data_IF_801769865912
#
_entry.id   IF_801769865912
#
_cell.length_a   1.000
_cell.length_b   1.000
_cell.length_c   1.000
_cell.angle_alpha   90.00
_cell.angle_beta   90.00
_cell.angle_gamma   90.00
#
_symmetry.space_group_name_H-M   'P 1'
#
loop_
_entity.id
_entity.type
_entity.pdbx_description
1 polymer ?
#
# COMPACT_ATOMS: atom_id res chain seq x y z
N UNK A 1 10.03 11.73 24.97
CA UNK A 1 8.78 11.85 23.65
C UNK A 1 10.13 11.92 22.22
N UNK A 2 9.90 11.05 21.56
CA UNK A 2 10.33 11.28 20.19
C UNK A 2 9.53 11.86 19.17
N UNK A 3 10.36 12.31 18.39
CA UNK A 3 9.75 13.30 17.55
C UNK A 3 9.97 12.20 15.93
N UNK A 4 8.65 12.47 15.61
CA UNK A 4 9.02 12.09 13.47
C UNK A 4 9.91 13.04 13.00
N UNK A 5 10.61 12.49 12.03
CA UNK A 5 11.79 12.69 11.32
C UNK A 5 11.50 13.10 10.21
N UNK A 6 12.04 13.82 9.09
CA UNK A 6 11.95 14.60 7.89
C UNK A 6 12.93 14.01 7.01
N UNK A 7 12.06 13.04 6.29
CA UNK A 7 13.06 11.95 5.47
C UNK A 7 13.58 13.25 4.15
N UNK A 8 15.01 13.25 3.99
CA UNK A 8 15.36 13.58 2.85
C UNK A 8 14.67 13.16 1.67
N UNK A 9 14.60 14.02 0.68
CA UNK A 9 14.10 14.12 -0.84
C UNK A 9 14.38 12.73 -1.69
N UNK A 10 15.88 12.69 -1.61
CA UNK A 10 15.95 11.46 -2.53
C UNK A 10 15.92 10.12 -1.99
N UNK A 11 15.27 10.03 -0.49
CA UNK A 11 15.68 9.04 0.14
C UNK A 11 13.73 8.82 -0.33
N UNK A 12 12.96 9.57 -0.27
CA UNK A 12 11.57 9.28 -0.27
C UNK A 12 11.26 7.98 -1.52
N UNK A 13 12.14 8.48 -2.33
CA UNK A 13 12.00 8.22 -3.83
C UNK A 13 12.43 6.66 -3.44
N UNK A 14 13.84 6.39 -3.01
CA UNK A 14 14.22 5.24 -2.51
C UNK A 14 13.20 4.49 -1.75
N UNK A 15 12.84 5.23 -1.13
CA UNK A 15 11.31 3.72 0.19
C UNK A 15 10.53 3.97 -0.58
N UNK A 16 9.98 4.64 -1.72
CA UNK A 16 8.27 4.45 -2.41
C UNK A 16 8.67 3.44 -3.60
N UNK A 17 9.66 3.63 -4.22
CA UNK A 17 10.57 2.74 -5.29
C UNK A 17 11.02 0.82 -4.78
N UNK A 18 11.19 1.00 -3.26
CA UNK A 18 11.54 -0.59 -1.97
C UNK A 18 10.07 -0.97 -1.96
N UNK A 19 9.47 0.14 -1.74
CA UNK A 19 7.75 -0.42 -1.38
C UNK A 19 6.80 -0.94 -2.45
N UNK A 20 7.46 -0.15 -3.23
CA UNK A 20 6.61 -1.00 -4.68
C UNK A 20 6.95 -1.84 -5.29
N UNK A 21 8.48 -2.14 -5.64
CA UNK A 21 9.09 -3.29 -6.19
C UNK A 21 9.19 -4.40 -5.69
N UNK A 22 9.16 -4.28 -4.11
CA UNK A 22 9.47 -5.25 -3.12
C UNK A 22 7.98 -6.31 -3.02
N UNK A 23 7.12 -5.01 -2.42
CA UNK A 23 6.16 -5.90 -1.57
C UNK A 23 5.18 -5.83 -2.52
N UNK A 24 4.53 -4.39 -3.20
CA UNK A 24 3.75 -4.41 -3.84
C UNK A 24 3.52 -4.88 -5.30
N UNK A 25 4.84 -5.39 -5.83
CA UNK A 25 4.84 -5.94 -6.84
C UNK A 25 3.70 -7.26 -6.67
N UNK A 26 4.26 -7.98 -5.52
CA UNK A 26 3.26 -9.45 -5.35
C UNK A 26 1.88 -9.18 -4.51
N UNK A 27 2.28 -7.75 -4.14
CA UNK A 27 0.55 -7.77 -3.28
C UNK A 27 -0.70 -7.36 -4.29
N UNK A 28 -0.13 -6.77 -5.56
CA UNK A 28 -1.42 -6.16 -6.22
C UNK A 28 -2.44 -7.14 -6.75
N UNK A 29 -1.38 -8.77 -7.10
CA UNK A 29 -1.97 -9.44 -7.23
C UNK A 29 -3.34 -10.30 -6.44
N UNK A 30 -3.14 -9.81 -5.43
CA UNK A 30 -4.59 -10.28 -4.42
C UNK A 30 -5.87 -9.40 -4.65
N UNK A 31 -7.13 -10.12 -5.23
CA UNK A 31 -8.06 -9.81 -5.07
C UNK A 31 -9.53 -10.68 -4.22
N UNK A 32 -10.43 -10.54 -4.80
CA UNK A 32 -11.62 -10.49 -3.98
C UNK A 32 -11.14 -12.45 -3.51
N UNK A 33 -10.84 -13.03 -4.11
CA UNK A 33 -11.05 -13.92 -4.35
C UNK A 33 -9.42 -14.61 -3.76
N UNK A 34 -8.99 -13.97 -3.67
CA UNK A 34 -7.50 -14.27 -2.50
C UNK A 34 -7.93 -15.21 -1.26
N UNK A 35 -6.89 -15.84 -0.67
CA UNK A 35 -7.32 -16.51 0.81
C UNK A 35 -6.76 -15.11 1.59
N UNK A 36 -7.87 -14.96 2.98
CA UNK A 36 -7.64 -13.97 3.26
C UNK A 36 -6.78 -14.32 4.18
N UNK A 37 -6.50 -15.05 4.80
CA UNK A 37 -4.82 -15.53 5.62
C UNK A 37 -3.48 -14.59 4.58
N UNK A 38 -3.51 -15.52 3.76
CA UNK A 38 -2.53 -15.08 2.85
C UNK A 38 -2.27 -13.25 2.96
N UNK A 39 -3.39 -13.15 2.30
CA UNK A 39 -3.63 -11.18 2.42
C UNK A 39 -2.99 -10.91 4.05
N UNK A 40 -3.86 -11.36 4.80
CA UNK A 40 -3.20 -10.72 6.29
C UNK A 40 -1.54 -10.92 6.61
N UNK A 41 -0.94 -12.22 6.34
CA UNK A 41 -0.11 -12.41 6.16
C UNK A 41 0.98 -11.34 5.43
N UNK A 42 0.50 -11.07 4.23
CA UNK A 42 1.29 -10.38 3.84
C UNK A 42 1.30 -8.45 4.10
N UNK A 43 0.12 -8.13 4.54
CA UNK A 43 -0.22 -6.90 5.13
C UNK A 43 1.04 -6.36 6.74
N UNK A 44 0.60 -7.88 7.03
CA UNK A 44 1.46 -7.81 8.25
C UNK A 44 2.96 -7.52 8.36
N UNK A 45 3.50 -8.76 7.11
CA UNK A 45 4.88 -8.63 7.10
C UNK A 45 5.37 -7.35 6.21
N UNK A 46 4.43 -6.68 5.33
CA UNK A 46 4.73 -5.34 5.06
C UNK A 46 4.38 -4.02 6.38
N UNK A 47 3.51 -4.33 7.04
CA UNK A 47 3.68 -3.40 8.19
C UNK A 47 5.29 -3.26 9.21
N UNK A 48 5.13 -4.62 9.24
CA UNK A 48 6.78 -4.99 10.29
C UNK A 48 7.76 -4.43 9.40
N UNK A 49 7.85 -4.19 7.98
CA UNK A 49 8.62 -3.56 7.16
C UNK A 49 8.92 -2.16 7.34
N UNK A 50 8.74 -1.82 7.06
CA UNK A 50 8.22 -0.28 7.40
C UNK A 50 8.14 0.25 8.87
N UNK A 51 7.82 -0.26 9.33
CA UNK A 51 7.82 -0.30 10.55
C UNK A 51 9.63 -0.51 11.18
N UNK A 52 10.42 -1.32 10.81
CA UNK A 52 11.86 -1.64 11.19
C UNK A 52 12.30 -0.59 10.31
N UNK A 53 12.33 -0.37 9.45
CA UNK A 53 12.91 0.49 8.65
C UNK A 53 12.52 2.00 8.29
N UNK A 54 11.17 2.21 8.66
CA UNK A 54 10.80 3.42 8.14
C UNK A 54 10.06 4.60 9.41
N UNK A 55 10.33 3.72 10.32
CA UNK A 55 9.22 4.12 11.65
C UNK A 55 8.93 5.53 11.99
N UNK A 56 10.30 5.90 12.04
CA UNK A 56 10.18 7.73 12.39
C UNK A 56 9.87 8.77 11.31
N UNK A 57 9.26 8.23 10.14
CA UNK A 57 9.22 8.99 9.20
C UNK A 57 7.52 9.04 8.65
N UNK A 58 6.81 10.30 9.53
CA UNK A 58 5.72 10.14 8.56
C UNK A 58 4.91 10.01 7.42
N UNK A 59 5.67 10.16 5.96
CA UNK A 59 5.53 9.46 4.57
C UNK A 59 5.38 8.55 4.54
N UNK A 60 6.06 7.73 5.40
CA UNK A 60 6.19 6.09 5.46
C UNK A 60 5.21 5.87 5.97
N UNK A 61 4.78 6.27 7.38
CA UNK A 61 3.58 5.36 7.66
C UNK A 61 2.08 5.94 6.71
N UNK A 62 2.32 7.19 6.55
CA UNK A 62 1.16 7.39 4.97
C UNK A 62 1.15 6.78 4.05
N UNK A 63 2.59 6.34 3.58
CA UNK A 63 2.40 5.46 2.32
C UNK A 63 1.94 4.35 2.33
N UNK A 64 1.99 4.01 3.76
CA UNK A 64 2.35 2.21 4.21
C UNK A 64 0.48 2.24 4.71
N UNK A 65 -0.06 3.19 5.16
CA UNK A 65 -1.57 3.30 4.80
C UNK A 65 -2.22 3.21 3.57
N UNK A 66 -1.65 4.14 3.00
CA UNK A 66 -2.49 4.50 1.23
C UNK A 66 -2.16 2.98 0.86
N UNK A 67 -1.00 1.94 1.01
CA UNK A 67 -1.16 0.79 0.37
C UNK A 67 -1.85 0.11 0.73
N UNK A 68 -2.03 -0.46 1.87
CA UNK A 68 -2.41 -1.01 2.74
C UNK A 68 -4.55 -0.98 2.92
N UNK A 69 -5.15 0.70 2.48
CA UNK A 69 -6.16 0.44 1.87
C UNK A 69 -6.29 0.13 0.77
N UNK A 70 -5.57 0.50 -0.40
CA UNK A 70 -5.76 0.01 -1.22
C UNK A 70 -5.81 -1.36 -1.91
N UNK A 71 -4.72 -2.62 -1.14
CA UNK A 71 -4.79 -3.61 -1.07
C UNK A 71 -6.22 -4.02 -0.41
N UNK A 72 -6.55 -3.52 0.70
CA UNK A 72 -8.02 -4.06 1.40
C UNK A 72 -9.13 -3.57 0.61
N UNK A 73 -9.25 -2.64 -0.30
CA UNK A 73 -10.45 -2.53 -1.23
C UNK A 73 -10.17 -3.50 -2.24
N UNK A 74 -9.15 -3.76 -2.80
CA UNK A 74 -9.42 -5.02 -3.87
C UNK A 74 -9.50 -6.06 -3.31
N UNK A 75 -9.44 -6.68 -2.30
CA UNK A 75 -9.79 -7.74 -1.81
C UNK A 75 -11.24 -7.82 -1.44
N UNK A 76 -11.45 -6.92 -0.65
CA UNK A 76 -13.27 -6.61 -0.84
C UNK A 76 -14.20 -7.30 -1.78
N UNK A 77 -13.94 -6.89 -2.66
CA UNK A 77 -14.17 -6.35 -3.78
C UNK A 77 -15.32 -5.08 -3.57
N UNK A 78 -15.83 -5.00 -4.45
CA UNK A 78 -16.66 -4.11 -4.32
C UNK A 78 -16.14 -2.79 -5.00
N UNK A 79 -15.21 -2.80 -5.28
CA UNK A 79 -14.41 -1.66 -6.02
C UNK A 79 -14.30 -1.83 -7.47
N UNK A 80 -14.27 -1.11 -8.18
CA UNK A 80 -14.16 -0.89 -9.34
C UNK A 80 -12.62 -0.57 -9.84
N UNK A 81 -12.07 -1.00 -11.09
CA UNK A 81 -10.66 -0.20 -11.22
C UNK A 81 -10.88 1.22 -12.13
N UNK A 82 -10.26 1.55 -12.60
CA UNK A 82 -10.32 2.90 -12.71
C UNK A 82 -11.03 3.46 -13.88
N UNK A 83 -10.68 2.13 -14.88
CA UNK A 83 -11.31 2.21 -16.44
C UNK A 83 -12.61 2.08 -16.19
N UNK A 84 -13.46 1.26 -15.12
CA UNK A 84 -14.78 0.80 -15.29
C UNK A 84 -15.55 1.90 -14.89
N UNK A 85 -14.96 2.71 -13.72
CA UNK A 85 -15.61 3.99 -12.93
C UNK A 85 -15.39 4.94 -14.20
N UNK A 86 -14.29 5.32 -15.20
CA UNK A 86 -14.06 6.11 -15.94
C UNK A 86 -15.88 5.75 -16.93
N UNK A 87 -15.74 4.50 -17.51
CA UNK A 87 -16.35 4.23 -18.61
C UNK A 87 -18.13 4.95 -17.70
N UNK A 88 -18.14 3.95 -16.91
CA UNK A 88 -19.40 4.44 -16.11
C UNK A 88 -19.60 6.07 -15.55
N UNK A 89 -18.47 6.92 -15.81
CA UNK A 89 -18.98 8.20 -15.42
C UNK A 89 -19.13 8.69 -16.94
N UNK A 90 -18.65 8.35 -17.53
CA UNK A 90 -18.59 9.10 -19.11
C UNK A 90 -19.98 9.10 -19.50
N UNK A 91 -20.87 7.62 -19.02
CA UNK A 91 -22.14 7.63 -19.42
C UNK A 91 -23.44 8.70 -18.64
N UNK A 92 -22.79 9.38 -17.91
CA UNK A 92 -23.28 10.20 -17.07
C UNK A 92 -23.29 11.76 -18.11
#
# INVERSE_FOLDING_TARGET
MSYKEIMPNDKIIVMINDIHNNWWKSAREFDENSDKEEVMKSMTVFMRYVEANYSNYPIACGIMQAYIDELDARVKGGYRSFEGEKEKNERR
#
